data_IF_677685469350
#
_entry.id   IF_677685469350
#
_cell.length_a   1.000
_cell.length_b   1.000
_cell.length_c   1.000
_cell.angle_alpha   90.00
_cell.angle_beta   90.00
_cell.angle_gamma   90.00
#
_symmetry.space_group_name_H-M   'P 1'
#
loop_
_entity.id
_entity.type
_entity.pdbx_description
1 polymer ?
#
# COMPACT_ATOMS: atom_id res chain seq x y z
N UNK A 1 -8.67 -4.55 10.65
CA UNK A 1 -7.83 -5.97 10.87
C UNK A 1 -6.37 -5.70 10.87
N UNK A 2 -6.02 -6.81 11.20
CA UNK A 2 -4.12 -7.12 10.93
C UNK A 2 -4.15 -8.80 10.54
N UNK A 3 -3.17 -8.75 9.48
CA UNK A 3 -2.83 -9.98 9.01
C UNK A 3 -1.22 -9.67 8.70
N UNK A 4 -0.44 -11.25 8.86
CA UNK A 4 0.72 -11.85 7.97
C UNK A 4 0.43 -12.03 6.58
N UNK A 5 1.34 -11.39 5.45
CA UNK A 5 1.50 -12.36 4.24
C UNK A 5 2.40 -12.24 3.66
N UNK A 6 2.69 -13.46 3.84
CA UNK A 6 3.90 -14.22 2.88
C UNK A 6 4.35 -13.61 1.67
N UNK A 7 5.53 -12.50 1.40
CA UNK A 7 5.76 -12.21 0.38
C UNK A 7 7.39 -12.45 -0.29
N UNK A 8 8.09 -12.13 -1.21
CA UNK A 8 9.40 -12.27 -2.11
C UNK A 8 9.87 -10.85 -1.23
N UNK A 9 10.87 -11.32 -0.41
CA UNK A 9 11.94 -9.96 0.02
C UNK A 9 13.72 -10.03 -1.24
N UNK A 10 13.09 -9.06 -1.70
CA UNK A 10 14.07 -8.31 -2.87
C UNK A 10 15.24 -8.27 -1.91
N UNK A 11 16.64 -8.91 -2.26
CA UNK A 11 17.77 -8.30 -1.02
C UNK A 11 18.88 -7.33 -2.88
N UNK A 12 19.72 -6.62 -2.27
CA UNK A 12 20.22 -5.97 -3.22
C UNK A 12 21.42 -6.56 -4.04
N UNK A 13 21.24 -8.00 -4.36
CA UNK A 13 22.09 -8.73 -4.48
C UNK A 13 20.77 -9.76 -5.26
N UNK A 14 20.58 -9.61 -6.53
CA UNK A 14 19.43 -10.20 -7.22
C UNK A 14 19.37 -12.09 -7.34
N UNK A 15 20.36 -12.85 -6.64
CA UNK A 15 20.61 -13.81 -6.48
C UNK A 15 19.92 -14.58 -5.54
N UNK A 16 19.95 -13.74 -4.32
CA UNK A 16 19.08 -14.59 -3.29
C UNK A 16 17.78 -13.93 -2.50
N UNK A 17 16.49 -14.67 -3.22
CA UNK A 17 15.08 -14.60 -2.48
C UNK A 17 14.46 -14.85 -1.09
N UNK A 18 14.83 -14.52 -0.72
CA UNK A 18 14.14 -14.63 1.28
C UNK A 18 13.02 -14.39 1.24
N UNK A 19 12.11 -15.14 1.82
CA UNK A 19 10.73 -14.88 1.61
C UNK A 19 10.74 -14.64 3.43
N UNK A 20 9.52 -13.51 3.62
CA UNK A 20 9.53 -12.76 4.62
C UNK A 20 7.66 -12.75 4.97
N UNK A 21 7.59 -12.73 6.31
CA UNK A 21 6.08 -12.38 6.82
C UNK A 21 5.97 -10.71 7.00
N UNK A 22 5.08 -9.93 5.47
CA UNK A 22 4.65 -8.72 5.93
C UNK A 22 3.49 -8.73 6.77
N UNK A 23 3.50 -7.55 7.66
CA UNK A 23 2.50 -7.04 8.32
C UNK A 23 1.75 -5.74 7.70
N UNK A 24 0.57 -6.36 7.48
CA UNK A 24 -0.39 -5.49 6.85
C UNK A 24 -1.93 -4.94 7.84
N UNK A 25 -2.02 -3.62 7.43
CA UNK A 25 -3.54 -3.45 8.45
C UNK A 25 -4.70 -3.11 7.56
N UNK A 26 -5.51 -3.54 7.42
CA UNK A 26 -6.83 -2.80 6.68
C UNK A 26 -8.41 -2.59 7.38
N UNK A 27 -8.70 -1.74 6.87
CA UNK A 27 -10.28 -1.33 7.32
C UNK A 27 -11.43 -1.87 6.50
N UNK A 28 -10.84 -2.69 5.68
CA UNK A 28 -11.82 -3.55 4.44
C UNK A 28 -11.96 -2.79 3.19
N UNK A 29 -11.55 -1.33 3.23
CA UNK A 29 -11.27 -0.65 1.83
C UNK A 29 -10.10 -0.55 1.88
N UNK A 30 -9.05 0.49 2.53
CA UNK A 30 -7.80 0.64 2.59
C UNK A 30 -6.87 -0.73 3.10
N UNK A 31 -5.84 -0.71 2.61
CA UNK A 31 -4.78 -1.63 3.41
C UNK A 31 -3.24 -0.87 3.19
N UNK A 32 -2.68 -1.16 4.24
CA UNK A 32 -1.54 -0.80 4.54
C UNK A 32 -0.33 -1.06 4.84
N UNK A 33 0.93 -1.71 4.28
CA UNK A 33 2.08 -2.47 4.63
C UNK A 33 3.02 -1.56 5.69
N UNK A 34 2.70 -2.22 6.92
CA UNK A 34 4.00 -1.66 7.73
C UNK A 34 5.33 -2.48 7.16
N UNK A 35 5.58 -3.44 6.75
CA UNK A 35 6.74 -4.15 5.93
C UNK A 35 7.11 -5.37 6.83
N UNK A 36 8.33 -6.12 6.46
CA UNK A 36 8.58 -7.13 6.72
C UNK A 36 8.57 -7.42 8.71
N UNK A 37 8.46 -8.78 9.15
CA UNK A 37 8.04 -8.57 10.49
C UNK A 37 8.76 -9.72 10.79
N UNK A 38 8.83 -10.68 9.58
CA UNK A 38 9.60 -12.01 10.16
C UNK A 38 10.49 -12.39 8.69
N UNK A 39 11.64 -12.68 9.19
CA UNK A 39 12.12 -13.73 7.58
C UNK A 39 11.97 -15.16 7.69
N UNK A 40 11.75 -16.04 6.52
CA UNK A 40 11.75 -17.34 6.68
C UNK A 40 13.35 -17.65 6.25
N UNK A 41 13.50 -18.51 7.06
CA UNK A 41 15.09 -19.18 6.77
C UNK A 41 15.43 -20.18 5.43
N UNK A 42 16.26 -20.55 4.94
CA UNK A 42 16.72 -21.17 3.99
C UNK A 42 16.61 -22.66 4.52
N UNK A 43 16.43 -22.84 6.37
CA UNK A 43 16.41 -24.28 6.84
C UNK A 43 15.06 -24.85 6.22
N UNK A 44 15.02 -25.86 6.25
CA UNK A 44 13.62 -26.89 5.50
C UNK A 44 12.67 -26.93 6.55
N UNK A 45 12.85 -25.89 7.85
CA UNK A 45 11.25 -25.98 8.53
C UNK A 45 10.29 -24.97 7.86
N UNK A 46 9.03 -25.51 8.15
CA UNK A 46 8.05 -24.42 8.50
C UNK A 46 7.66 -23.28 9.08
N UNK A 47 7.48 -22.09 8.60
CA UNK A 47 7.43 -20.96 9.28
C UNK A 47 5.64 -20.30 9.80
N UNK A 48 4.76 -20.72 10.87
CA UNK A 48 3.42 -20.34 10.83
C UNK A 48 3.77 -19.17 11.97
N UNK A 49 2.76 -18.19 11.64
CA UNK A 49 2.79 -16.97 12.36
C UNK A 49 1.18 -16.95 12.68
N UNK A 50 1.09 -16.22 13.59
CA UNK A 50 0.05 -15.52 14.28
C UNK A 50 0.09 -13.83 15.19
N UNK A 51 -0.58 -13.38 15.30
CA UNK A 51 -0.46 -11.65 15.52
C UNK A 51 -1.81 -12.08 16.75
N UNK A 52 -1.13 -10.51 17.72
CA UNK A 52 -1.57 -11.05 18.74
C UNK A 52 -1.69 -9.86 19.61
N UNK A 53 -3.40 -9.12 19.59
CA UNK A 53 -3.21 -7.89 19.93
C UNK A 53 -4.26 -7.60 21.42
N UNK A 54 -3.12 -7.86 22.51
CA UNK A 54 -3.30 -7.75 24.18
C UNK A 54 -2.89 -6.54 24.60
N UNK A 55 -3.69 -6.18 25.16
CA UNK A 55 -3.61 -5.01 26.42
C UNK A 55 -2.51 -4.23 26.01
N UNK A 56 -3.21 -3.36 24.71
CA UNK A 56 -2.68 -2.21 24.14
C UNK A 56 -1.85 -2.83 23.09
N UNK A 57 -0.82 -3.58 23.06
CA UNK A 57 0.08 -4.25 22.68
C UNK A 57 -0.06 -5.57 21.34
N UNK A 58 0.64 -4.89 20.59
CA UNK A 58 1.11 -6.23 19.06
C UNK A 58 1.86 -7.15 19.63
N UNK A 59 1.71 -8.31 19.14
CA UNK A 59 2.79 -9.32 19.14
C UNK A 59 3.10 -10.27 18.15
N UNK A 60 4.13 -10.71 17.55
CA UNK A 60 4.47 -12.17 16.51
C UNK A 60 4.41 -13.33 17.61
N UNK A 61 4.03 -14.16 17.12
CA UNK A 61 4.19 -15.55 17.47
C UNK A 61 4.43 -16.23 16.50
N UNK A 62 5.42 -16.84 16.27
CA UNK A 62 6.35 -17.76 15.30
C UNK A 62 6.57 -19.21 16.12
N UNK A 63 6.19 -19.93 15.12
CA UNK A 63 6.51 -20.91 15.59
C UNK A 63 7.36 -22.00 14.06
N UNK A 64 8.79 -22.61 14.38
CA UNK A 64 9.25 -22.81 13.39
C UNK A 64 9.45 -24.74 13.96
N UNK A 65 9.22 -25.51 12.84
CA UNK A 65 9.38 -27.02 13.15
C UNK A 65 10.20 -27.42 12.20
N UNK A 66 10.98 -28.27 12.31
CA UNK A 66 11.73 -29.24 11.55
C UNK A 66 11.65 -30.41 12.19
N UNK A 67 12.30 -31.99 11.60
CA UNK A 67 11.98 -33.00 11.94
C UNK A 67 12.37 -33.44 13.58
N UNK A 68 13.18 -32.47 14.26
CA UNK A 68 14.19 -32.71 15.77
C UNK A 68 13.56 -31.73 16.35
N UNK A 69 13.37 -30.32 16.26
CA UNK A 69 13.22 -29.27 17.12
C UNK A 69 11.88 -28.57 16.85
N UNK A 70 11.34 -28.18 18.01
CA UNK A 70 9.83 -27.27 17.54
C UNK A 70 10.59 -26.23 18.53
N UNK A 71 10.36 -25.01 18.00
CA UNK A 71 10.71 -23.17 18.84
C UNK A 71 9.48 -22.75 18.68
N UNK A 72 8.92 -22.03 19.63
CA UNK A 72 7.62 -20.93 19.79
C UNK A 72 8.69 -19.85 19.99
N UNK A 73 8.64 -18.15 19.09
CA UNK A 73 9.54 -17.28 20.11
C UNK A 73 8.45 -16.28 19.54
N UNK A 74 8.20 -15.40 20.59
CA UNK A 74 7.25 -14.35 20.65
C UNK A 74 8.22 -12.97 20.83
N UNK A 75 8.07 -12.26 19.84
CA UNK A 75 8.12 -10.79 19.28
C UNK A 75 7.31 -9.71 19.63
N UNK A 76 7.34 -8.73 20.48
CA UNK A 76 6.69 -7.59 20.83
C UNK A 76 7.12 -6.57 19.37
N UNK A 77 6.12 -6.47 18.72
CA UNK A 77 5.88 -5.29 17.54
C UNK A 77 5.19 -3.77 17.87
N UNK A 78 6.05 -3.07 18.57
CA UNK A 78 5.94 -2.00 19.34
C UNK A 78 6.47 -1.36 18.21
N UNK A 79 7.22 -0.79 17.21
CA UNK A 79 7.78 -0.13 16.29
C UNK A 79 6.49 0.18 15.29
N UNK A 80 5.79 -1.24 14.81
CA UNK A 80 5.31 -1.58 13.97
C UNK A 80 3.93 -0.95 14.89
N UNK A 81 3.33 -1.09 15.71
CA UNK A 81 2.25 -0.95 16.29
C UNK A 81 2.23 1.12 16.33
N UNK A 82 3.16 1.27 16.95
CA UNK A 82 3.65 3.01 16.39
C UNK A 82 3.13 3.71 15.25
N UNK A 83 3.69 3.06 14.00
CA UNK A 83 3.32 3.07 13.12
C UNK A 83 1.99 2.88 11.81
N UNK A 84 1.28 2.18 12.80
CA UNK A 84 -0.46 1.78 12.82
C UNK A 84 -0.86 2.66 12.83
N UNK A 85 -0.52 3.06 14.60
CA UNK A 85 -1.69 3.89 14.85
C UNK A 85 -1.89 5.48 14.45
N UNK A 86 -0.73 5.98 13.93
CA UNK A 86 -1.00 6.95 12.65
C UNK A 86 -1.62 6.95 11.86
N UNK A 87 -1.40 6.06 10.95
CA UNK A 87 -2.14 5.50 9.75
C UNK A 87 -3.63 5.50 9.81
N UNK A 88 -4.00 4.69 11.30
CA UNK A 88 -5.57 4.66 11.16
C UNK A 88 -6.18 6.26 11.52
N UNK A 89 -5.52 7.18 12.31
CA UNK A 89 -5.80 8.02 12.46
C UNK A 89 -5.84 9.09 11.42
N UNK A 90 -5.14 8.61 10.50
CA UNK A 90 -5.28 9.39 9.27
C UNK A 90 -6.74 8.72 8.16
N UNK A 91 -6.98 7.89 8.48
CA UNK A 91 -8.05 7.29 7.49
C UNK A 91 -9.03 8.15 8.08
N UNK A 92 -9.54 8.31 9.84
CA UNK A 92 -10.81 8.70 10.13
C UNK A 92 -10.76 10.37 9.69
N UNK A 93 -9.58 10.59 10.16
CA UNK A 93 -9.60 11.96 9.96
C UNK A 93 -9.92 12.72 8.37
N UNK A 94 -9.81 12.01 7.31
CA UNK A 94 -9.86 11.43 6.09
C UNK A 94 -11.38 11.34 5.70
N UNK A 95 -11.67 10.54 6.29
CA UNK A 95 -13.02 10.36 6.12
C UNK A 95 -13.87 11.10 6.05
N UNK A 96 -13.88 11.76 7.67
CA UNK A 96 -14.42 13.24 8.20
C UNK A 96 -14.30 14.13 7.32
N UNK A 97 -13.13 14.38 6.79
CA UNK A 97 -12.70 16.07 5.61
C UNK A 97 -13.86 15.31 4.34
N UNK A 98 -13.64 14.24 3.97
CA UNK A 98 -14.09 13.97 2.70
C UNK A 98 -15.69 13.74 2.67
N UNK A 99 -16.19 13.56 3.93
CA UNK A 99 -17.51 13.60 4.27
C UNK A 99 -18.27 14.87 4.55
N UNK A 100 -17.54 15.77 4.86
CA UNK A 100 -17.68 17.53 4.87
C UNK A 100 -17.54 17.93 3.85
N UNK A 101 -17.18 17.52 2.95
CA UNK A 101 -17.41 17.52 1.54
C UNK A 101 -18.34 16.92 0.60
N UNK A 102 -19.07 16.06 1.21
CA UNK A 102 -20.12 15.51 0.70
C UNK A 102 -19.98 14.52 0.07
N UNK A 103 -18.63 13.84 -0.55
CA UNK A 103 -17.77 12.84 -1.05
C UNK A 103 -17.97 11.81 -0.01
N UNK A 104 -18.90 10.29 -0.94
CA UNK A 104 -18.83 9.43 -0.34
C UNK A 104 -17.58 8.69 0.06
N UNK A 105 -17.50 7.88 1.49
CA UNK A 105 -16.12 7.23 1.70
C UNK A 105 -16.21 6.09 2.18
N UNK A 106 -17.38 5.60 2.21
CA UNK A 106 -17.91 4.21 1.60
C UNK A 106 -17.19 3.71 0.64
N UNK A 107 -16.32 2.79 0.79
CA UNK A 107 -15.72 1.83 -0.34
C UNK A 107 -14.84 2.71 -1.27
N UNK A 108 -14.40 3.51 -0.57
CA UNK A 108 -13.18 4.84 -1.00
C UNK A 108 -11.70 4.39 -0.92
N UNK A 109 -11.06 3.73 -1.68
CA UNK A 109 -9.49 3.52 -1.34
C UNK A 109 -8.28 4.15 -1.22
N UNK A 110 -8.30 5.23 -2.27
CA UNK A 110 -7.70 6.41 -2.44
C UNK A 110 -8.19 7.70 -2.98
N UNK A 111 -6.77 8.63 -2.32
CA UNK A 111 -7.48 10.11 -3.35
C UNK A 111 -6.24 10.52 -3.73
N UNK A 112 -6.27 11.05 -4.76
CA UNK A 112 -4.91 11.60 -5.22
C UNK A 112 -5.43 13.28 -5.34
N UNK A 113 -4.72 14.60 -4.52
CA UNK A 113 -5.38 15.61 -4.58
C UNK A 113 -3.87 16.14 -4.41
N UNK A 114 -3.77 17.49 -3.78
CA UNK A 114 -2.83 18.18 -3.77
C UNK A 114 -1.54 18.16 -3.32
N UNK A 115 -1.27 17.04 -2.17
CA UNK A 115 0.43 16.46 -1.83
C UNK A 115 0.64 15.64 -2.96
N UNK A 116 2.05 15.68 -2.85
CA UNK A 116 3.31 15.75 -3.82
C UNK A 116 4.42 15.52 -3.49
N UNK A 117 5.75 14.61 -3.81
CA UNK A 117 6.57 14.18 -3.25
C UNK A 117 7.56 13.78 -4.21
N UNK A 118 8.60 14.46 -4.65
CA UNK A 118 9.75 14.02 -5.57
C UNK A 118 9.07 12.70 -6.14
N UNK A 119 8.23 13.46 -7.87
CA UNK A 119 7.57 12.64 -8.55
C UNK A 119 6.69 11.78 -8.20
N UNK A 120 6.14 11.81 -6.78
CA UNK A 120 5.08 11.11 -6.52
C UNK A 120 3.94 12.06 -5.93
N UNK A 121 2.39 11.61 -6.78
CA UNK A 121 1.47 11.90 -6.50
C UNK A 121 0.90 11.24 -4.58
N UNK A 122 1.07 11.98 -4.08
CA UNK A 122 0.79 11.30 -2.27
C UNK A 122 -0.84 11.24 -2.86
N UNK A 123 -0.78 9.52 -2.12
CA UNK A 123 -2.02 9.23 -1.66
C UNK A 123 -2.50 9.64 -0.26
N UNK A 124 -3.64 10.24 -0.12
CA UNK A 124 -4.47 10.70 1.43
C UNK A 124 -4.52 10.26 2.35
N UNK A 125 -5.05 8.78 2.01
CA UNK A 125 -4.93 7.64 2.96
C UNK A 125 -3.31 7.23 3.18
N UNK A 126 -2.35 7.78 2.21
CA UNK A 126 -0.95 7.03 2.84
C UNK A 126 -1.00 5.59 2.61
N UNK A 127 -1.95 4.80 1.86
CA UNK A 127 -1.68 3.57 1.45
C UNK A 127 -0.75 3.44 0.11
N UNK A 128 -1.03 4.04 -1.01
CA UNK A 128 -0.27 3.64 -2.03
C UNK A 128 -0.32 4.73 -3.25
N UNK A 129 0.57 5.67 -3.38
CA UNK A 129 1.10 6.55 -4.32
C UNK A 129 1.08 6.08 -5.36
N UNK A 130 0.89 7.17 -6.58
CA UNK A 130 1.27 7.26 -8.05
C UNK A 130 2.51 7.84 -8.39
N UNK A 131 3.16 7.19 -9.11
CA UNK A 131 4.33 7.24 -9.70
C UNK A 131 4.26 8.88 -10.72
N UNK A 132 4.84 9.59 -10.61
CA UNK A 132 4.68 10.94 -11.75
C UNK A 132 5.58 11.20 -12.69
N UNK A 133 5.31 10.85 -14.09
CA UNK A 133 6.68 11.04 -15.19
C UNK A 133 6.42 12.64 -15.59
N UNK A 134 7.65 13.07 -16.00
CA UNK A 134 7.70 14.47 -16.94
C UNK A 134 6.32 15.28 -17.03
N UNK A 135 5.97 15.44 -15.52
CA UNK A 135 4.65 16.44 -15.40
C UNK A 135 4.78 17.76 -14.77
N UNK A 136 3.91 18.62 -14.65
CA UNK A 136 4.38 19.81 -13.69
C UNK A 136 3.01 20.13 -13.10
N UNK A 137 3.54 19.97 -11.34
CA UNK A 137 3.16 19.95 -10.42
C UNK A 137 1.88 21.79 -10.45
N UNK A 138 0.71 21.31 -10.49
CA UNK A 138 -0.66 22.00 -10.06
C UNK A 138 -1.66 22.07 -8.82
N UNK A 139 -1.98 22.99 -8.92
CA UNK A 139 -2.99 23.08 -7.35
C UNK A 139 -3.93 21.78 -8.04
N UNK A 140 -4.15 21.00 -6.96
CA UNK A 140 -4.78 19.43 -6.87
C UNK A 140 -4.68 18.95 -7.64
N UNK A 141 -3.76 18.74 -8.71
CA UNK A 141 -3.28 18.04 -9.65
C UNK A 141 -2.11 17.80 -10.02
N UNK A 142 -2.01 17.61 -11.57
CA UNK A 142 -0.61 17.54 -12.39
C UNK A 142 -0.99 18.11 -14.14
N UNK A 143 -0.08 19.13 -14.01
CA UNK A 143 -0.40 19.24 -16.04
C UNK A 143 0.64 18.46 -17.05
N UNK A 144 0.43 17.45 -17.56
CA UNK A 144 0.50 16.89 -18.78
C UNK A 144 1.15 17.48 -20.23
N UNK A 145 2.79 17.85 -20.32
CA UNK A 145 2.62 18.37 -21.45
C UNK A 145 3.90 17.93 -22.27
N UNK A 146 4.06 16.76 -22.33
CA UNK A 146 4.89 16.06 -23.05
C UNK A 146 4.21 14.86 -23.33
N UNK A 147 4.62 13.71 -24.31
CA UNK A 147 3.76 12.46 -24.97
C UNK A 147 4.76 11.35 -23.75
N UNK A 148 5.85 11.51 -23.44
CA UNK A 148 6.18 10.64 -22.24
C UNK A 148 5.91 11.26 -20.96
N UNK A 149 4.99 12.43 -20.73
CA UNK A 149 3.87 12.52 -19.23
C UNK A 149 3.33 11.73 -19.07
N UNK A 150 2.88 11.13 -17.83
CA UNK A 150 2.15 10.32 -17.00
C UNK A 150 2.20 10.29 -15.99
N UNK A 151 0.94 9.79 -15.26
CA UNK A 151 0.59 9.25 -14.26
C UNK A 151 0.53 7.93 -13.96
N UNK A 152 1.25 7.00 -13.14
CA UNK A 152 0.66 5.71 -12.94
C UNK A 152 0.21 5.43 -11.64
N UNK A 153 -0.76 5.07 -11.19
CA UNK A 153 -0.91 4.36 -9.69
C UNK A 153 -0.80 2.80 -10.03
N UNK A 154 -0.51 2.67 -9.29
CA UNK A 154 -0.44 0.84 -9.46
C UNK A 154 -1.41 0.29 -8.70
N UNK A 155 -2.17 -1.10 -8.82
CA UNK A 155 -3.45 -1.30 -8.52
C UNK A 155 -2.83 -2.51 -8.35
N UNK A 156 -2.08 -3.77 -9.02
CA UNK A 156 -1.68 -4.90 -8.72
C UNK A 156 -0.07 -5.01 -8.87
N UNK A 157 0.73 -4.26 -8.08
CA UNK A 157 2.44 -4.71 -7.99
C UNK A 157 3.35 -5.98 -7.38
N UNK A 158 3.20 -7.26 -7.61
CA UNK A 158 3.66 -7.90 -7.00
C UNK A 158 4.69 -7.75 -6.21
N UNK A 159 5.84 -6.59 -7.25
CA UNK A 159 7.33 -6.62 -6.96
C UNK A 159 7.24 -5.28 -5.38
N UNK A 160 6.88 -4.53 -5.50
CA UNK A 160 6.49 -3.37 -4.47
C UNK A 160 5.07 -3.91 -3.70
N UNK A 161 4.96 -5.17 -2.92
CA UNK A 161 3.62 -5.45 -2.25
C UNK A 161 2.27 -4.87 -2.65
N UNK A 162 1.94 -4.09 -3.73
CA UNK A 162 0.85 -3.81 -3.69
C UNK A 162 0.01 -4.75 -3.97
N UNK A 163 -0.88 -4.66 -3.36
CA UNK A 163 -1.89 -5.74 -3.22
C UNK A 163 -3.34 -4.92 -3.21
N UNK A 164 -4.18 -4.67 -4.37
CA UNK A 164 -5.52 -4.23 -4.45
C UNK A 164 -6.29 -5.15 -5.20
N UNK A 165 -6.24 -6.16 -4.58
CA UNK A 165 -6.93 -7.56 -5.33
C UNK A 165 -8.58 -7.38 -6.05
N UNK A 166 -9.31 -6.18 -5.16
CA UNK A 166 -10.51 -6.25 -5.07
C UNK A 166 -10.85 -4.81 -6.67
N UNK A 167 -9.27 -4.35 -7.10
CA UNK A 167 -9.79 -3.10 -8.44
C UNK A 167 -9.51 -4.26 -9.50
N UNK A 168 -9.52 -5.22 -9.34
CA UNK A 168 -10.14 -6.76 -10.79
C UNK A 168 -11.40 -6.86 -10.84
N UNK A 169 -11.83 -6.22 -9.90
CA UNK A 169 -12.97 -6.97 -10.32
C UNK A 169 -14.95 -5.76 -10.74
N UNK A 170 -14.51 -4.35 -9.71
CA UNK A 170 -15.62 -3.59 -9.68
C UNK A 170 -14.49 -2.63 -8.92
N UNK A 171 -14.52 -1.32 -9.61
CA UNK A 171 -14.13 0.06 -9.37
C UNK A 171 -14.83 0.96 -9.98
N UNK A 172 -14.27 2.35 -9.36
CA UNK A 172 -15.02 3.36 -9.99
C UNK A 172 -13.34 4.67 -9.92
N UNK A 173 -13.32 4.86 -11.00
CA UNK A 173 -12.44 5.90 -11.06
C UNK A 173 -12.76 7.50 -11.27
N UNK A 174 -12.73 8.16 -10.50
CA UNK A 174 -12.98 9.77 -10.67
C UNK A 174 -12.27 10.86 -10.69
N UNK A 175 -11.95 11.59 -12.04
CA UNK A 175 -10.84 12.47 -12.13
C UNK A 175 -11.59 13.95 -12.84
N UNK A 176 -10.95 15.00 -12.29
CA UNK A 176 -11.42 16.11 -12.79
C UNK A 176 -9.88 16.46 -13.86
N UNK A 177 -10.70 16.63 -15.29
CA UNK A 177 -9.87 16.84 -16.36
C UNK A 177 -9.98 17.86 -16.85
N UNK A 178 -9.14 18.59 -17.65
CA UNK A 178 -9.34 19.89 -18.49
C UNK A 178 -8.05 19.48 -19.96
N UNK A 179 -8.87 19.79 -20.94
CA UNK A 179 -7.73 18.98 -22.41
C UNK A 179 -7.35 20.63 -22.94
N UNK A 180 -6.37 20.94 -22.48
CA UNK A 180 -5.95 22.57 -22.99
C UNK A 180 -5.57 22.61 -24.77
N UNK A 181 -5.21 21.32 -25.31
CA UNK A 181 -5.00 21.32 -26.84
C UNK A 181 -5.95 20.44 -27.26
N UNK A 182 -6.15 20.51 -28.68
CA UNK A 182 -6.92 19.75 -29.33
C UNK A 182 -6.04 18.32 -30.08
N UNK A 183 -6.14 17.54 -29.78
CA UNK A 183 -5.31 15.96 -29.93
C UNK A 183 -4.71 15.84 -31.27
N UNK A 184 -3.83 15.63 -32.43
CA UNK A 184 -3.48 15.43 -33.58
C UNK A 184 -4.54 13.71 -33.59
N UNK A 185 -4.54 13.20 -32.91
CA UNK A 185 -4.77 11.69 -32.75
C UNK A 185 -5.48 11.17 -31.56
N UNK A 186 -5.91 10.11 -31.69
CA UNK A 186 -6.81 9.28 -30.07
C UNK A 186 -5.40 9.37 -29.21
N UNK A 187 -5.90 10.12 -28.34
CA UNK A 187 -4.76 10.31 -26.89
C UNK A 187 -5.68 9.67 -26.15
N UNK A 188 -4.81 8.55 -25.02
CA UNK A 188 -5.98 8.14 -24.23
C UNK A 188 -5.46 9.39 -22.80
N UNK A 189 -6.75 9.52 -21.98
CA UNK A 189 -6.78 10.17 -20.94
C UNK A 189 -6.47 9.20 -19.56
N UNK A 190 -7.98 8.47 -19.39
CA UNK A 190 -7.43 7.81 -18.07
C UNK A 190 -7.76 6.62 -18.53
N UNK A 191 -6.74 5.50 -17.86
CA UNK A 191 -6.84 4.09 -18.37
C UNK A 191 -6.53 3.30 -17.51
N UNK A 192 -6.98 1.93 -17.41
CA UNK A 192 -6.97 1.19 -16.04
C UNK A 192 -6.34 -0.65 -16.54
#
# INVERSE_FOLDING_TARGET
MLYTQKSLLSSREETERVTAFYLWVTDNNRSFSVGPVAVEDDGNGRLASTLVYSDGNLHLLQERFNRKDHVISISRLTDELSTIKPVLSTWVQKDIFFSKLSIPTAGLVAVLSDAATNGKWIDEYRCVNATVTNAVKVKDGWRLTETTSGVLWPVNDWKNNVRHVFLNHSFTLVATVSIQKVPSNSTPLLTA
#
